data_IF_733806480300
#
_entry.id   IF_733806480300
#
_cell.length_a   1.000
_cell.length_b   1.000
_cell.length_c   1.000
_cell.angle_alpha   90.00
_cell.angle_beta   90.00
_cell.angle_gamma   90.00
#
_symmetry.space_group_name_H-M   'P 1'
#
loop_
_entity.id
_entity.type
_entity.pdbx_description
1 polymer ?
#
# COMPACT_ATOMS: atom_id res chain seq x y z
N UNK A 1 0.15 7.05 60.12
CA UNK A 1 0.10 6.13 58.98
C UNK A 1 0.91 5.38 58.71
N UNK A 2 0.35 4.07 58.27
CA UNK A 2 1.02 3.20 58.29
C UNK A 2 1.32 2.86 56.72
N UNK A 3 2.44 2.77 56.52
CA UNK A 3 2.65 2.56 54.95
C UNK A 3 3.50 0.78 55.11
N UNK A 4 2.50 0.10 54.22
CA UNK A 4 2.23 -1.04 53.97
C UNK A 4 4.13 -1.38 52.65
N UNK A 5 4.54 -1.83 52.68
CA UNK A 5 5.89 -2.46 51.85
C UNK A 5 5.49 -3.80 51.10
N UNK A 6 4.66 -3.82 50.44
CA UNK A 6 4.74 -4.94 49.05
C UNK A 6 5.94 -6.18 48.99
N UNK A 7 6.75 -6.47 49.27
CA UNK A 7 7.65 -7.44 48.86
C UNK A 7 6.75 -8.51 47.94
N UNK A 8 7.56 -8.69 46.42
CA UNK A 8 7.28 -9.55 45.52
C UNK A 8 8.49 -10.09 45.74
N UNK A 9 8.35 -11.65 45.80
CA UNK A 9 9.53 -12.55 45.93
C UNK A 9 9.92 -13.32 44.50
N UNK A 10 10.09 -13.67 43.85
CA UNK A 10 10.40 -14.94 43.06
C UNK A 10 9.75 -16.11 42.36
N UNK A 11 9.42 -16.07 40.82
CA UNK A 11 9.58 -17.28 40.37
C UNK A 11 10.96 -17.47 39.34
N UNK A 12 11.55 -18.33 40.11
CA UNK A 12 12.86 -19.09 39.12
C UNK A 12 12.34 -20.20 38.42
N UNK A 13 13.06 -20.59 37.30
CA UNK A 13 12.98 -22.10 36.30
C UNK A 13 12.03 -22.16 35.44
N UNK A 14 12.48 -22.37 34.49
CA UNK A 14 12.28 -23.80 33.81
C UNK A 14 13.40 -23.62 32.70
N UNK A 15 14.18 -24.96 32.87
CA UNK A 15 15.19 -25.19 31.51
C UNK A 15 14.98 -26.04 31.62
N UNK A 16 14.60 -26.95 30.28
CA UNK A 16 15.14 -28.01 29.15
C UNK A 16 14.64 -27.92 28.41
N UNK A 17 15.05 -28.77 26.73
CA UNK A 17 16.46 -29.66 26.63
C UNK A 17 16.23 -29.58 25.00
N UNK A 18 17.61 -29.06 24.84
CA UNK A 18 17.97 -30.03 23.38
C UNK A 18 17.64 -30.85 22.34
N UNK A 19 17.86 -30.81 21.04
CA UNK A 19 17.80 -31.78 19.77
C UNK A 19 17.54 -30.75 19.08
N UNK A 20 18.70 -30.90 17.48
CA UNK A 20 19.20 -31.55 16.97
C UNK A 20 18.78 -32.38 15.82
N UNK A 21 19.29 -31.99 14.87
CA UNK A 21 18.58 -32.50 13.22
C UNK A 21 18.84 -31.64 12.43
N UNK A 22 19.81 -32.29 11.66
CA UNK A 22 20.71 -31.55 10.55
C UNK A 22 20.25 -32.46 9.59
N UNK A 23 19.76 -32.26 8.09
CA UNK A 23 19.37 -33.32 7.03
C UNK A 23 19.35 -32.53 6.07
N UNK A 24 20.17 -32.61 5.56
CA UNK A 24 20.65 -31.91 4.27
C UNK A 24 20.11 -33.40 3.20
N UNK A 25 19.40 -33.16 2.13
CA UNK A 25 19.39 -34.45 1.00
C UNK A 25 19.26 -33.68 0.15
N UNK A 26 20.33 -33.35 -1.51
CA UNK A 26 19.76 -33.47 -2.45
C UNK A 26 21.58 -34.56 -2.60
N UNK A 27 21.58 -34.68 -4.25
CA UNK A 27 20.73 -34.89 -5.18
C UNK A 27 21.20 -36.40 -5.95
N UNK A 28 20.26 -37.28 -6.66
CA UNK A 28 20.09 -38.01 -7.17
C UNK A 28 20.35 -37.83 -9.08
N UNK A 29 21.43 -38.74 -9.69
CA UNK A 29 21.49 -39.26 -10.88
C UNK A 29 21.27 -38.65 -12.00
N UNK A 30 22.54 -38.57 -12.61
CA UNK A 30 23.09 -38.55 -13.94
C UNK A 30 23.12 -40.10 -14.64
N UNK A 31 22.80 -40.86 -15.25
CA UNK A 31 24.13 -40.35 -16.32
C UNK A 31 24.39 -40.36 -18.21
N UNK A 32 25.06 -39.86 -18.75
CA UNK A 32 26.03 -40.53 -19.59
C UNK A 32 25.28 -40.50 -21.16
N UNK A 33 26.25 -39.77 -22.07
CA UNK A 33 27.11 -40.22 -23.08
C UNK A 33 28.46 -39.57 -23.44
N UNK A 34 29.23 -40.64 -23.88
CA UNK A 34 30.71 -40.55 -23.99
C UNK A 34 31.08 -39.66 -25.26
N UNK A 35 32.46 -39.73 -25.22
CA UNK A 35 33.20 -38.57 -25.93
C UNK A 35 34.13 -39.29 -27.22
N UNK A 36 34.02 -38.47 -27.92
CA UNK A 36 35.10 -38.75 -29.53
C UNK A 36 36.51 -37.55 -29.26
N UNK A 37 37.87 -37.80 -28.27
CA UNK A 37 39.19 -38.11 -29.19
C UNK A 37 39.68 -37.10 -30.07
N UNK A 38 40.90 -36.23 -29.28
CA UNK A 38 42.29 -35.91 -29.67
C UNK A 38 42.60 -36.28 -31.07
N UNK A 39 43.24 -34.82 -31.07
CA UNK A 39 44.60 -34.61 -30.89
C UNK A 39 45.47 -33.28 -31.74
N UNK A 40 46.63 -33.01 -30.79
CA UNK A 40 47.37 -32.04 -31.14
C UNK A 40 48.25 -31.51 -32.37
N UNK A 41 48.53 -30.02 -32.44
CA UNK A 41 49.49 -29.18 -32.90
C UNK A 41 49.39 -27.94 -32.24
N UNK A 42 50.87 -27.95 -31.66
CA UNK A 42 51.63 -26.81 -31.50
C UNK A 42 52.18 -25.73 -32.60
N UNK A 43 51.90 -24.23 -32.32
CA UNK A 43 53.19 -23.65 -33.06
C UNK A 43 52.30 -22.06 -32.42
N UNK A 44 53.69 -21.79 -32.04
CA UNK A 44 53.61 -20.02 -31.64
C UNK A 44 53.73 -18.85 -33.13
N UNK A 45 53.21 -18.35 -33.03
CA UNK A 45 53.64 -16.98 -33.83
C UNK A 45 52.84 -15.59 -32.70
N UNK A 46 53.33 -14.78 -32.89
CA UNK A 46 53.46 -13.21 -32.51
C UNK A 46 52.88 -12.47 -33.68
N UNK A 47 52.02 -11.84 -33.16
CA UNK A 47 51.52 -9.82 -33.83
C UNK A 47 50.47 -9.48 -33.42
N UNK A 48 50.68 -8.19 -32.57
CA UNK A 48 49.82 -7.46 -32.53
C UNK A 48 49.74 -6.72 -34.05
N UNK A 49 48.26 -6.21 -34.20
CA UNK A 49 47.95 -4.78 -33.70
C UNK A 49 46.58 -4.52 -34.25
N UNK A 50 46.22 -4.26 -33.38
CA UNK A 50 44.98 -2.92 -33.17
C UNK A 50 43.77 -2.84 -34.13
N UNK A 51 42.47 -3.35 -34.07
CA UNK A 51 41.12 -3.00 -34.92
C UNK A 51 40.23 -2.81 -34.54
N UNK A 52 39.57 -1.41 -34.31
CA UNK A 52 38.18 -1.09 -34.24
C UNK A 52 37.07 -2.16 -33.42
N UNK A 53 36.29 -1.46 -32.55
CA UNK A 53 35.62 -1.86 -31.39
C UNK A 53 34.18 -1.42 -32.79
N UNK A 54 33.97 -2.77 -33.15
CA UNK A 54 32.71 -3.16 -34.20
C UNK A 54 31.41 -3.69 -32.93
N UNK A 55 30.36 -2.92 -33.00
CA UNK A 55 29.48 -2.77 -32.28
C UNK A 55 28.64 -4.20 -33.36
N UNK A 56 28.31 -5.01 -32.71
CA UNK A 56 27.26 -6.23 -33.47
C UNK A 56 26.09 -5.92 -32.70
N UNK A 57 25.25 -5.32 -33.66
CA UNK A 57 23.78 -5.75 -33.79
C UNK A 57 23.23 -6.75 -34.05
N UNK A 58 22.58 -7.63 -32.92
CA UNK A 58 22.39 -8.92 -33.72
C UNK A 58 20.50 -8.67 -34.92
N UNK A 59 20.46 -9.11 -35.89
CA UNK A 59 19.43 -9.46 -36.81
C UNK A 59 19.27 -10.63 -37.04
N UNK A 60 17.92 -11.58 -36.74
CA UNK A 60 18.23 -13.04 -37.24
C UNK A 60 17.66 -12.50 -38.93
N UNK A 61 17.88 -13.90 -39.73
CA UNK A 61 17.58 -14.24 -41.14
C UNK A 61 15.97 -14.49 -41.11
N UNK A 62 15.81 -13.91 -42.37
CA UNK A 62 14.49 -14.71 -43.04
C UNK A 62 13.03 -13.53 -42.72
N UNK A 63 12.71 -12.29 -43.88
CA UNK A 63 11.56 -12.70 -44.44
C UNK A 63 11.56 -12.08 -45.83
N UNK A 64 11.66 -12.83 -47.18
CA UNK A 64 11.42 -11.58 -48.33
C UNK A 64 10.34 -11.50 -48.34
N UNK A 65 9.57 -9.89 -48.23
CA UNK A 65 8.93 -9.66 -49.97
C UNK A 65 9.31 -8.28 -50.27
N UNK A 66 9.64 -7.61 -51.45
CA UNK A 66 9.34 -6.24 -51.95
C UNK A 66 8.42 -5.45 -51.79
N UNK A 67 8.53 -4.44 -51.03
CA UNK A 67 8.12 -2.82 -51.47
C UNK A 67 8.82 -1.50 -51.48
N UNK A 68 8.44 -0.84 -52.76
CA UNK A 68 8.80 0.33 -52.27
C UNK A 68 8.93 1.09 -51.79
N UNK A 69 10.17 2.35 -51.45
CA UNK A 69 10.41 3.16 -51.05
C UNK A 69 9.55 4.67 -51.20
N UNK A 70 9.16 4.72 -49.77
CA UNK A 70 8.82 6.39 -49.20
C UNK A 70 9.24 7.16 -48.36
N UNK A 71 9.74 7.83 -48.75
CA UNK A 71 10.36 8.98 -48.12
C UNK A 71 9.76 9.26 -47.13
N UNK A 72 10.13 9.66 -45.93
CA UNK A 72 10.35 11.09 -44.67
C UNK A 72 8.79 10.71 -44.15
N UNK A 73 8.48 10.02 -43.03
CA UNK A 73 7.62 10.40 -41.73
C UNK A 73 8.76 9.99 -40.57
N UNK A 74 8.46 11.20 -39.73
CA UNK A 74 9.27 11.44 -38.34
C UNK A 74 8.45 10.15 -37.41
N UNK A 75 9.42 9.29 -37.21
CA UNK A 75 9.40 8.33 -35.92
C UNK A 75 9.50 9.06 -34.20
N UNK A 76 8.66 10.12 -34.17
CA UNK A 76 8.47 10.20 -32.46
C UNK A 76 6.82 10.79 -32.58
N UNK A 77 6.29 9.42 -32.41
CA UNK A 77 4.84 9.69 -32.34
C UNK A 77 5.11 10.33 -30.66
N UNK A 78 3.61 11.20 -30.10
CA UNK A 78 3.98 12.11 -28.99
C UNK A 78 3.35 10.63 -28.11
N UNK A 79 3.63 10.96 -26.70
CA UNK A 79 2.87 10.39 -25.62
C UNK A 79 1.72 10.35 -25.31
N UNK A 80 0.89 8.78 -25.38
CA UNK A 80 -0.53 8.99 -24.82
C UNK A 80 -1.05 10.05 -24.07
N UNK A 81 -1.91 10.68 -24.06
CA UNK A 81 -2.81 12.05 -23.68
C UNK A 81 -2.59 11.74 -22.11
N UNK A 82 -2.12 12.17 -21.62
CA UNK A 82 -1.86 12.17 -19.63
C UNK A 82 -3.36 12.17 -19.72
N UNK A 83 -3.75 11.22 -18.71
CA UNK A 83 -5.46 11.01 -18.08
C UNK A 83 -5.22 12.36 -16.93
N UNK A 84 -5.72 13.05 -17.27
CA UNK A 84 -6.20 14.29 -16.86
C UNK A 84 -6.93 14.16 -15.32
N UNK A 85 -6.17 14.41 -14.40
CA UNK A 85 -6.83 14.33 -12.87
C UNK A 85 -8.42 14.41 -13.19
N UNK A 86 -9.29 13.23 -12.43
CA UNK A 86 -10.49 13.35 -12.62
C UNK A 86 -11.62 14.61 -12.39
N UNK A 87 -11.80 16.03 -13.38
CA UNK A 87 -12.38 16.77 -13.61
C UNK A 87 -13.70 16.22 -12.69
N UNK A 88 -13.98 16.85 -11.41
CA UNK A 88 -14.66 16.80 -10.51
C UNK A 88 -16.52 17.10 -11.61
N UNK A 89 -16.76 16.48 -12.44
CA UNK A 89 -18.29 16.18 -12.81
C UNK A 89 -18.79 15.40 -11.65
N UNK A 90 -19.40 16.20 -10.32
CA UNK A 90 -20.46 15.40 -9.65
C UNK A 90 -21.82 15.10 -10.42
N UNK A 91 -21.26 13.71 -11.05
CA UNK A 91 -22.29 13.34 -11.87
C UNK A 91 -23.62 13.25 -10.66
N UNK A 92 -25.09 13.83 -10.61
CA UNK A 92 -25.88 13.75 -9.82
C UNK A 92 -26.36 12.92 -9.50
N UNK A 93 -25.73 12.56 -7.77
CA UNK A 93 -26.17 10.84 -7.30
C UNK A 93 -27.59 10.78 -7.17
N UNK A 94 -27.77 9.88 -8.20
CA UNK A 94 -29.05 9.35 -8.69
C UNK A 94 -29.43 8.43 -6.92
N UNK A 95 -30.68 8.71 -5.97
CA UNK A 95 -30.64 8.56 -4.96
C UNK A 95 -31.94 7.48 -4.49
N UNK A 96 -32.45 7.39 -5.79
CA UNK A 96 -33.15 6.27 -5.98
C UNK A 96 -32.55 4.85 -6.05
N UNK A 97 -31.21 4.83 -6.55
CA UNK A 97 -30.18 4.13 -6.76
C UNK A 97 -29.52 3.70 -5.73
N UNK A 98 -29.42 4.66 -4.64
CA UNK A 98 -28.91 4.67 -3.35
C UNK A 98 -29.31 3.88 -2.27
N UNK A 99 -28.14 2.91 -1.02
CA UNK A 99 -28.77 2.41 -0.09
C UNK A 99 -27.34 2.75 0.73
N UNK A 100 -27.65 2.88 2.10
CA UNK A 100 -26.46 3.63 2.86
C UNK A 100 -27.15 3.27 4.40
N UNK A 101 -26.04 2.36 4.63
CA UNK A 101 -25.59 1.31 6.00
C UNK A 101 -25.14 2.38 7.06
N UNK A 102 -25.58 2.42 8.14
CA UNK A 102 -24.92 2.38 9.18
C UNK A 102 -24.16 1.29 9.63
N UNK A 103 -23.11 1.03 10.19
CA UNK A 103 -22.47 -0.61 10.27
C UNK A 103 -21.15 -0.10 11.00
N UNK A 104 -20.90 -1.20 12.50
CA UNK A 104 -20.17 -1.14 13.48
C UNK A 104 -18.88 -1.97 13.04
N UNK A 105 -17.67 -1.46 13.65
CA UNK A 105 -16.20 -2.67 13.87
C UNK A 105 -15.42 -2.27 12.21
N UNK A 106 -16.11 -1.39 12.04
CA UNK A 106 -15.01 -1.37 10.28
C UNK A 106 -13.84 0.05 10.73
N UNK A 107 -14.06 0.52 11.91
CA UNK A 107 -12.89 1.75 12.42
C UNK A 107 -11.62 1.14 12.25
N UNK A 108 -10.60 1.89 12.27
CA UNK A 108 -9.41 1.44 12.41
C UNK A 108 -8.85 1.89 13.82
N UNK A 109 -8.27 0.79 14.43
CA UNK A 109 -7.87 1.22 15.90
C UNK A 109 -6.44 1.84 15.82
N UNK A 110 -6.09 1.95 14.59
CA UNK A 110 -4.80 2.13 14.71
C UNK A 110 -5.32 4.16 14.35
N UNK A 111 -6.18 4.96 13.97
CA UNK A 111 -6.19 5.73 13.65
C UNK A 111 -7.80 5.91 14.28
N UNK A 112 -7.72 6.80 15.68
CA UNK A 112 -8.92 7.43 16.11
C UNK A 112 -9.99 8.33 14.99
N UNK A 113 -10.91 7.79 14.56
CA UNK A 113 -11.99 8.05 13.89
C UNK A 113 -11.85 8.31 12.10
N UNK A 114 -10.99 7.59 11.90
CA UNK A 114 -10.71 6.79 10.66
C UNK A 114 -11.34 5.62 10.55
N UNK A 115 -11.52 4.93 9.64
CA UNK A 115 -12.04 3.76 8.54
C UNK A 115 -10.71 2.64 8.33
N UNK A 116 -10.84 1.53 8.76
CA UNK A 116 -9.65 0.85 8.32
C UNK A 116 -9.96 0.20 7.03
N UNK A 117 -8.73 0.89 5.78
CA UNK A 117 -9.15 0.34 4.65
C UNK A 117 -9.06 -1.12 4.59
N UNK A 118 -7.97 -1.60 5.26
CA UNK A 118 -7.56 -3.43 5.01
C UNK A 118 -8.60 -4.09 5.28
N UNK A 119 -9.51 -3.64 6.68
CA UNK A 119 -10.85 -4.28 6.85
C UNK A 119 -12.20 -4.47 6.19
N UNK A 120 -12.22 -3.03 5.64
CA UNK A 120 -13.27 -2.53 4.69
C UNK A 120 -13.16 -3.24 3.71
N UNK A 121 -11.99 -3.28 2.93
CA UNK A 121 -12.33 -3.74 1.17
C UNK A 121 -12.39 -4.96 1.23
N UNK A 122 -12.21 -5.97 2.03
CA UNK A 122 -13.14 -7.58 1.96
C UNK A 122 -14.44 -7.46 2.18
N UNK A 123 -15.23 -6.54 3.14
CA UNK A 123 -16.31 -5.95 2.79
C UNK A 123 -17.27 -5.97 1.81
N UNK A 124 -16.08 -4.97 1.31
CA UNK A 124 -17.16 -4.09 0.09
C UNK A 124 -16.69 -5.00 -1.19
N UNK A 125 -15.64 -5.78 -1.13
CA UNK A 125 -15.50 -6.91 -2.49
C UNK A 125 -16.43 -7.63 -2.39
N UNK A 126 -17.18 -8.42 -0.95
CA UNK A 126 -18.06 -9.26 -1.05
C UNK A 126 -19.52 -8.76 -1.37
N UNK A 127 -20.24 -7.63 -0.82
CA UNK A 127 -20.72 -6.70 -1.12
C UNK A 127 -20.98 -6.54 -2.65
N UNK A 128 -20.19 -6.41 -3.22
CA UNK A 128 -19.89 -6.01 -4.82
C UNK A 128 -20.39 -7.20 -5.95
N UNK A 129 -20.54 -8.51 -5.21
CA UNK A 129 -20.31 -9.45 -5.63
C UNK A 129 -22.13 -9.96 -5.60
N UNK A 130 -22.76 -9.17 -4.48
CA UNK A 130 -24.08 -9.54 -4.54
C UNK A 130 -25.22 -8.92 -5.39
N UNK A 131 -25.50 -9.80 -6.52
CA UNK A 131 -26.51 -9.10 -6.92
C UNK A 131 -27.33 -8.36 -7.12
N UNK A 132 -27.49 -7.78 -8.22
CA UNK A 132 -28.18 -5.86 -7.93
C UNK A 132 -27.04 -4.62 -7.59
N UNK A 133 -26.52 -5.14 -7.30
CA UNK A 133 -24.96 -4.13 -6.53
C UNK A 133 -24.28 -3.67 -7.33
N UNK A 134 -24.46 -2.81 -8.37
CA UNK A 134 -23.44 -2.30 -9.21
C UNK A 134 -22.06 -1.65 -8.02
N UNK A 135 -21.79 -1.05 -7.33
CA UNK A 135 -20.88 -0.59 -6.72
C UNK A 135 -21.37 -0.33 -5.47
N UNK A 136 -20.10 -0.38 -3.96
CA UNK A 136 -19.67 0.27 -2.38
C UNK A 136 -18.64 1.04 -2.48
N UNK A 137 -18.79 2.00 -1.87
CA UNK A 137 -18.13 2.65 -0.87
C UNK A 137 -18.02 2.73 0.78
N UNK A 138 -17.15 3.49 1.24
CA UNK A 138 -17.25 4.06 2.49
C UNK A 138 -17.70 5.49 2.88
N UNK A 139 -17.63 5.93 3.52
CA UNK A 139 -17.11 7.11 4.65
C UNK A 139 -15.91 7.15 4.99
N UNK A 140 -15.36 8.16 5.17
CA UNK A 140 -14.31 8.93 5.72
C UNK A 140 -13.82 7.70 7.09
N UNK A 141 -14.94 7.85 7.67
CA UNK A 141 -15.01 7.28 9.22
C UNK A 141 -14.85 5.78 9.40
N UNK A 142 -15.33 5.16 8.23
CA UNK A 142 -15.99 3.46 8.04
C UNK A 142 -17.11 2.78 9.04
N UNK A 143 -17.73 4.40 9.08
CA UNK A 143 -19.29 4.34 9.80
C UNK A 143 -20.45 4.21 9.19
N UNK A 144 -20.25 4.01 8.08
CA UNK A 144 -21.42 4.43 6.91
C UNK A 144 -20.71 3.58 5.23
N UNK A 145 -21.38 2.86 4.81
CA UNK A 145 -21.27 1.98 3.55
C UNK A 145 -22.70 2.47 2.97
N UNK A 146 -21.65 3.10 1.95
CA UNK A 146 -22.69 3.37 0.50
C UNK A 146 -22.96 2.29 -0.58
N UNK A 147 -23.94 2.19 -0.82
CA UNK A 147 -24.14 0.94 -2.36
C UNK A 147 -24.95 1.64 -3.39
N UNK A 148 -24.34 1.44 -4.69
CA UNK A 148 -24.93 1.63 -6.01
C UNK A 148 -26.15 0.49 -6.44
N UNK A 149 -26.98 0.72 -6.77
CA UNK A 149 -27.87 -0.35 -7.06
C UNK A 149 -28.05 -0.43 -8.63
N UNK A 150 -28.01 -1.15 -9.30
CA UNK A 150 -27.90 -1.34 -10.41
C UNK A 150 -29.74 -1.10 -11.10
N UNK A 151 -29.53 -0.41 -12.22
CA UNK A 151 -30.47 0.48 -12.89
C UNK A 151 -32.05 -0.51 -12.75
N UNK A 152 -31.81 -2.07 -13.00
CA UNK A 152 -33.06 -2.78 -13.30
C UNK A 152 -33.26 -3.60 -11.86
N UNK A 153 -32.07 -3.46 -10.79
CA UNK A 153 -32.79 -4.38 -10.16
C UNK A 153 -33.52 -3.81 -8.48
N UNK A 154 -34.10 -4.57 -8.24
CA UNK A 154 -35.12 -4.65 -7.02
C UNK A 154 -34.65 -4.09 -6.03
N UNK A 155 -34.67 -2.69 -5.37
CA UNK A 155 -33.73 -2.04 -4.55
C UNK A 155 -33.89 -2.95 -3.25
N UNK A 156 -35.38 -3.08 -2.97
CA UNK A 156 -35.54 -3.77 -1.52
C UNK A 156 -34.70 -5.28 -1.50
N UNK A 157 -34.90 -5.45 -2.36
CA UNK A 157 -34.06 -7.25 -2.31
C UNK A 157 -32.82 -7.39 -2.59
N UNK A 158 -32.28 -5.94 -2.88
CA UNK A 158 -30.61 -5.73 -2.73
C UNK A 158 -30.57 -4.94 -1.44
N UNK A 159 -31.40 -4.43 -0.70
CA UNK A 159 -30.95 -3.89 0.59
C UNK A 159 -31.15 -5.10 1.57
N UNK A 160 -32.13 -5.62 1.40
CA UNK A 160 -32.28 -7.10 2.09
C UNK A 160 -31.34 -7.70 2.19
N UNK A 161 -30.24 -8.37 1.18
CA UNK A 161 -29.31 -9.07 0.89
C UNK A 161 -28.26 -8.60 1.61
N UNK A 162 -28.10 -7.02 1.17
CA UNK A 162 -26.48 -6.34 2.04
C UNK A 162 -26.69 -6.61 3.33
N UNK A 163 -28.15 -6.58 3.75
CA UNK A 163 -28.45 -6.47 5.32
C UNK A 163 -27.74 -8.13 5.72
N UNK A 164 -28.34 -8.92 4.91
CA UNK A 164 -27.93 -10.29 5.57
C UNK A 164 -26.61 -10.98 5.50
N UNK A 165 -25.92 -10.32 4.61
CA UNK A 165 -24.45 -10.74 4.32
C UNK A 165 -23.84 -9.82 5.38
N UNK A 166 -24.07 -8.64 5.66
CA UNK A 166 -23.48 -7.74 7.15
C UNK A 166 -23.45 -8.15 8.58
N UNK A 167 -24.52 -8.93 8.34
CA UNK A 167 -25.19 -9.64 9.61
C UNK A 167 -24.41 -11.58 9.80
N UNK A 168 -23.64 -11.05 8.83
CA UNK A 168 -22.87 -12.97 8.42
C UNK A 168 -21.64 -12.55 9.94
N UNK A 169 -20.95 -11.60 9.92
CA UNK A 169 -19.79 -10.89 10.67
C UNK A 169 -20.41 -10.55 12.04
N UNK A 170 -21.54 -10.68 12.62
CA UNK A 170 -22.13 -10.09 14.11
C UNK A 170 -22.05 -8.86 13.82
N UNK A 171 -22.64 -8.22 12.75
CA UNK A 171 -22.80 -6.84 12.43
C UNK A 171 -24.21 -6.06 12.61
N UNK A 172 -25.06 -5.08 13.25
CA UNK A 172 -25.80 -4.71 13.65
C UNK A 172 -25.92 -3.52 11.95
N UNK A 173 -26.03 -3.94 10.91
CA UNK A 173 -26.57 -3.15 9.90
C UNK A 173 -27.76 -2.41 10.24
N UNK A 174 -27.62 -1.09 9.70
CA UNK A 174 -28.97 0.11 10.18
C UNK A 174 -29.05 0.48 8.70
N UNK A 175 -30.12 0.51 7.75
CA UNK A 175 -30.51 0.94 6.62
C UNK A 175 -31.22 2.27 6.98
N UNK A 176 -31.01 3.34 6.29
CA UNK A 176 -31.19 4.76 6.37
C UNK A 176 -32.14 5.39 5.14
N UNK A 177 -33.16 5.73 5.44
CA UNK A 177 -34.12 6.47 4.57
C UNK A 177 -34.56 7.20 4.89
N UNK A 178 -35.79 8.13 3.91
CA UNK A 178 -36.41 8.92 3.56
C UNK A 178 -34.92 10.23 3.88
N UNK A 179 -34.97 11.20 4.60
CA UNK A 179 -34.52 12.59 5.02
C UNK A 179 -33.05 12.60 5.39
N UNK A 180 -32.91 11.27 6.48
CA UNK A 180 -31.91 11.04 6.63
C UNK A 180 -30.50 10.66 5.46
N UNK A 181 -31.06 9.58 4.85
CA UNK A 181 -30.37 9.38 3.95
C UNK A 181 -29.84 10.57 2.77
N UNK A 182 -30.64 11.08 2.36
CA UNK A 182 -30.32 12.17 1.52
C UNK A 182 -29.44 13.52 2.43
N UNK A 183 -29.68 14.21 3.14
CA UNK A 183 -28.53 14.42 4.16
C UNK A 183 -27.30 13.94 4.17
N UNK A 184 -27.32 12.36 4.18
CA UNK A 184 -25.74 11.75 4.59
C UNK A 184 -25.44 11.64 3.41
N UNK A 185 -26.29 11.45 2.09
CA UNK A 185 -25.59 11.63 1.07
C UNK A 185 -24.71 12.90 1.00
N UNK A 186 -25.41 13.54 0.81
CA UNK A 186 -24.99 15.00 0.88
C UNK A 186 -23.75 15.63 1.34
N UNK A 187 -23.68 14.90 2.66
CA UNK A 187 -22.63 15.62 3.76
C UNK A 187 -21.34 14.69 3.67
N UNK A 188 -21.64 13.74 3.33
CA UNK A 188 -20.20 12.69 3.72
C UNK A 188 -19.55 12.74 2.29
N UNK A 189 -17.91 12.19 2.41
CA UNK A 189 -17.15 12.37 1.03
C UNK A 189 -17.03 10.57 1.36
N UNK A 190 -17.36 10.01 0.07
CA UNK A 190 -17.43 8.62 -0.13
C UNK A 190 -16.30 8.42 -0.94
N UNK A 191 -15.38 7.29 -0.69
CA UNK A 191 -14.55 7.09 -1.26
C UNK A 191 -14.15 5.69 -1.10
N UNK A 192 -12.83 4.93 -2.05
CA UNK A 192 -12.51 3.72 -1.78
C UNK A 192 -12.05 3.14 -0.73
N UNK A 193 -12.04 1.77 -0.29
CA UNK A 193 -10.68 0.94 0.55
C UNK A 193 -9.28 1.82 0.45
N UNK A 194 -8.88 2.19 -0.49
CA UNK A 194 -7.53 2.43 -1.08
C UNK A 194 -7.45 3.74 -0.70
N UNK A 195 -8.45 4.30 -0.75
CA UNK A 195 -7.94 6.04 -0.19
C UNK A 195 -8.23 5.81 1.39
N UNK A 196 -9.07 5.15 2.32
CA UNK A 196 -8.83 5.35 3.65
C UNK A 196 -7.67 4.81 3.98
N UNK A 197 -7.08 3.48 3.25
CA UNK A 197 -5.76 2.91 3.62
C UNK A 197 -4.80 3.94 3.63
N UNK A 198 -4.45 4.63 2.28
CA UNK A 198 -3.73 6.06 2.19
C UNK A 198 -3.89 6.73 3.27
N UNK A 199 -4.51 7.33 3.79
CA UNK A 199 -4.95 8.04 4.80
C UNK A 199 -4.24 7.49 5.64
N UNK A 200 -5.04 6.59 6.33
CA UNK A 200 -4.37 5.45 7.50
C UNK A 200 -3.00 5.26 7.68
N UNK A 201 -2.40 5.33 6.78
CA UNK A 201 -0.70 5.05 6.40
C UNK A 201 0.26 6.34 6.53
N UNK A 202 -0.39 6.96 6.16
CA UNK A 202 -0.17 8.38 6.27
C UNK A 202 0.05 9.08 7.40
N UNK A 203 -1.13 9.21 7.87
CA UNK A 203 -1.05 9.31 9.40
C UNK A 203 -0.31 9.12 10.30
N UNK A 204 0.12 7.34 10.45
CA UNK A 204 0.48 6.73 11.19
C UNK A 204 2.16 6.25 11.07
N UNK A 205 2.39 7.01 9.00
CA UNK A 205 3.90 7.08 8.89
C UNK A 205 3.92 9.03 10.28
N UNK A 206 3.51 9.67 9.60
CA UNK A 206 3.86 10.84 9.97
C UNK A 206 3.78 11.47 11.72
N UNK A 207 2.67 10.20 12.31
CA UNK A 207 2.92 10.02 13.88
C UNK A 207 4.30 9.70 14.41
N UNK A 208 4.91 8.75 13.75
CA UNK A 208 6.03 7.73 13.70
C UNK A 208 7.47 8.57 13.41
N UNK A 209 7.29 9.67 12.54
CA UNK A 209 8.31 10.28 13.11
C UNK A 209 8.03 11.80 13.58
N UNK A 210 7.32 11.61 13.96
CA UNK A 210 6.97 12.89 15.63
C UNK A 210 7.52 12.52 16.37
N UNK A 211 6.82 10.75 16.82
CA UNK A 211 7.34 10.48 18.10
C UNK A 211 8.96 10.36 18.00
N UNK A 212 9.42 9.94 16.85
CA UNK A 212 10.62 9.89 16.73
C UNK A 212 11.33 10.96 16.63
N UNK A 213 11.15 12.52 16.48
CA UNK A 213 11.90 13.65 16.58
C UNK A 213 11.71 13.89 18.30
N UNK A 214 10.40 13.53 19.02
CA UNK A 214 10.08 13.96 19.95
C UNK A 214 11.21 13.19 20.83
N UNK A 215 11.38 11.99 20.36
CA UNK A 215 12.31 10.97 21.32
C UNK A 215 14.41 11.14 21.51
N UNK A 216 14.45 11.72 19.74
CA UNK A 216 15.53 12.30 19.54
C UNK A 216 15.83 13.88 20.27
N UNK A 217 14.78 14.24 20.78
CA UNK A 217 14.19 15.84 21.24
C UNK A 217 14.70 16.74 20.22
N UNK A 218 14.61 16.40 19.06
CA UNK A 218 14.95 17.54 17.95
C UNK A 218 14.12 19.29 18.39
N UNK A 219 14.83 20.19 18.35
CA UNK A 219 14.10 21.49 18.56
C UNK A 219 13.43 22.02 17.89
N UNK A 220 12.96 23.04 17.86
CA UNK A 220 11.38 23.78 17.68
C UNK A 220 11.60 24.07 16.00
N UNK A 221 12.68 23.63 15.26
CA UNK A 221 12.67 24.25 14.07
C UNK A 221 13.07 23.59 13.34
N UNK A 222 13.58 22.31 13.89
CA UNK A 222 13.98 20.90 13.20
C UNK A 222 12.49 20.02 12.77
N UNK A 223 11.84 20.05 14.09
CA UNK A 223 10.72 18.87 14.40
C UNK A 223 9.46 19.34 13.17
N UNK A 224 9.16 20.50 12.49
CA UNK A 224 8.20 21.04 11.65
C UNK A 224 9.02 20.55 10.43
N UNK A 225 10.15 20.84 9.85
CA UNK A 225 10.52 20.78 8.75
C UNK A 225 10.89 19.67 8.27
N UNK A 226 10.95 18.55 9.34
CA UNK A 226 11.19 16.85 9.11
C UNK A 226 9.66 16.88 8.98
N UNK A 227 8.69 16.89 9.73
CA UNK A 227 7.71 16.38 9.43
C UNK A 227 6.62 17.31 8.09
N UNK A 228 7.66 17.99 7.61
CA UNK A 228 6.82 18.72 6.56
C UNK A 228 7.67 17.62 5.30
N UNK A 229 8.77 17.30 5.31
CA UNK A 229 9.32 16.57 4.73
C UNK A 229 8.71 15.21 4.28
N UNK A 230 8.70 14.51 5.58
CA UNK A 230 8.18 13.47 5.47
C UNK A 230 6.88 13.82 5.11
N UNK A 231 5.86 14.21 4.90
CA UNK A 231 4.65 14.61 4.47
C UNK A 231 4.54 14.63 2.65
N UNK A 232 5.49 15.51 2.40
CA UNK A 232 5.96 15.36 0.90
C UNK A 232 6.60 14.10 0.47
N UNK A 233 7.41 13.41 1.37
CA UNK A 233 7.84 12.46 0.72
C UNK A 233 6.74 11.13 0.50
N UNK A 234 6.06 11.64 1.57
CA UNK A 234 4.81 10.30 1.54
C UNK A 234 3.99 10.82 0.42
N UNK A 235 3.56 11.60 0.12
CA UNK A 235 2.53 12.24 -0.74
C UNK A 235 3.54 11.85 -2.04
N UNK A 236 4.50 12.02 -2.76
CA UNK A 236 5.19 11.63 -3.72
C UNK A 236 4.67 10.25 -3.66
N UNK A 237 5.23 9.12 -2.91
CA UNK A 237 5.12 7.72 -2.93
C UNK A 237 3.78 7.40 -3.56
N UNK A 238 2.87 8.09 -2.72
CA UNK A 238 1.25 8.12 -3.29
C UNK A 238 1.17 8.34 -4.29
N UNK A 239 2.03 9.33 -4.77
CA UNK A 239 1.43 9.34 -6.44
C UNK A 239 2.43 8.91 -7.60
N UNK A 240 3.45 7.96 -7.49
CA UNK A 240 4.08 6.93 -8.34
C UNK A 240 3.73 6.05 -8.33
N UNK A 241 3.04 5.56 -9.52
CA UNK A 241 2.55 4.15 -9.51
C UNK A 241 0.98 3.74 -9.58
N UNK A 242 0.48 3.07 -10.30
CA UNK A 242 -0.58 3.18 -10.45
C UNK A 242 -1.35 2.65 -8.72
N UNK A 243 -1.64 3.44 -8.42
CA UNK A 243 -1.96 3.58 -7.08
C UNK A 243 -3.27 2.30 -6.95
N UNK A 244 -4.21 2.26 -7.81
CA UNK A 244 -5.23 1.72 -7.85
C UNK A 244 -5.25 0.25 -8.28
N UNK A 245 -4.11 -0.58 -8.48
CA UNK A 245 -3.65 -1.71 -8.65
C UNK A 245 -2.98 -2.37 -7.76
N UNK A 246 -2.22 -1.77 -6.99
CA UNK A 246 -1.56 -2.68 -5.60
C UNK A 246 -2.15 -2.77 -4.85
N UNK A 247 -2.64 -4.23 -4.72
CA UNK A 247 -2.81 -4.82 -3.27
C UNK A 247 -2.29 -4.74 -2.44
N UNK A 248 -2.68 -4.99 -1.38
CA UNK A 248 -2.45 -5.12 0.19
C UNK A 248 -1.04 -5.01 0.63
N UNK A 249 -0.53 -6.64 -0.09
CA UNK A 249 0.93 -6.95 -0.06
C UNK A 249 1.73 -5.78 -0.50
N UNK A 250 1.38 -4.39 -0.80
CA UNK A 250 2.91 -4.00 -1.35
C UNK A 250 2.74 -2.60 -0.34
N UNK A 251 2.29 -2.93 0.80
CA UNK A 251 2.08 -1.98 1.71
C UNK A 251 3.47 -1.74 2.72
N UNK A 252 4.00 -3.21 2.97
CA UNK A 252 5.12 -3.21 3.74
C UNK A 252 6.23 -2.35 3.14
N UNK A 253 6.09 -2.85 1.72
CA UNK A 253 7.39 -2.32 0.77
C UNK A 253 7.13 -0.91 0.76
N UNK A 254 6.40 -0.72 0.72
CA UNK A 254 6.05 1.14 0.35
C UNK A 254 6.35 1.82 1.63
N UNK A 255 6.04 1.61 2.77
CA UNK A 255 6.57 1.80 4.17
C UNK A 255 7.83 1.61 4.43
N UNK A 256 8.81 0.61 3.77
CA UNK A 256 10.12 0.44 3.65
C UNK A 256 10.63 1.40 2.94
N UNK A 257 10.24 2.27 1.93
CA UNK A 257 10.75 2.99 0.50
C UNK A 257 10.41 4.27 1.19
N UNK A 258 9.47 4.66 1.75
CA UNK A 258 9.49 5.80 2.64
C UNK A 258 10.25 5.99 3.61
N UNK A 259 10.32 5.01 4.38
CA UNK A 259 11.46 5.14 5.48
C UNK A 259 12.98 5.20 4.90
N UNK A 260 13.23 4.70 3.71
CA UNK A 260 14.69 5.02 3.23
C UNK A 260 15.19 6.27 2.54
N UNK A 261 13.60 6.62 2.04
CA UNK A 261 13.75 8.09 1.14
C UNK A 261 13.61 9.15 1.80
N UNK A 262 12.73 8.88 2.72
CA UNK A 262 13.09 9.67 4.10
C UNK A 262 14.23 10.04 4.65
N UNK A 263 14.54 9.21 5.27
CA UNK A 263 15.91 8.75 6.13
C UNK A 263 17.29 9.29 5.13
N UNK A 264 17.01 9.08 4.01
CA UNK A 264 18.14 10.02 3.20
C UNK A 264 17.69 11.30 3.21
N UNK A 265 16.42 12.14 2.38
CA UNK A 265 16.37 13.27 2.22
C UNK A 265 16.27 13.90 3.72
N UNK A 266 16.06 13.21 4.55
CA UNK A 266 16.55 14.08 5.99
C UNK A 266 18.21 14.44 6.43
N UNK A 267 19.24 13.66 5.78
CA UNK A 267 20.27 14.06 6.25
C UNK A 267 20.56 15.69 6.15
N UNK A 268 20.12 16.34 5.43
CA UNK A 268 20.26 18.20 5.55
C UNK A 268 19.84 18.67 6.80
N UNK A 269 19.10 17.50 7.59
CA UNK A 269 18.39 18.16 9.15
C UNK A 269 18.62 17.37 10.10
N UNK A 270 19.44 16.72 10.07
CA UNK A 270 19.43 15.14 10.79
C UNK A 270 21.06 14.91 10.73
N UNK A 271 21.91 14.44 11.62
CA UNK A 271 22.87 14.21 11.85
C UNK A 271 22.92 12.72 11.12
N UNK A 272 24.21 12.15 10.92
CA UNK A 272 23.99 10.56 9.70
C UNK A 272 23.41 9.48 10.67
N UNK A 273 24.10 9.32 11.82
CA UNK A 273 23.57 8.72 12.80
C UNK A 273 22.15 8.66 13.39
N UNK A 274 21.81 9.97 13.25
CA UNK A 274 19.75 10.07 13.50
C UNK A 274 18.89 9.72 12.41
N UNK A 275 19.71 9.80 10.96
CA UNK A 275 18.91 9.53 9.75
C UNK A 275 19.20 8.20 9.75
N UNK A 276 20.13 7.54 10.09
CA UNK A 276 19.50 5.84 10.47
C UNK A 276 19.16 5.62 11.41
N UNK A 277 19.22 6.29 12.65
CA UNK A 277 18.06 5.87 13.61
C UNK A 277 16.66 5.61 12.98
N UNK A 278 16.30 6.87 12.44
CA UNK A 278 15.07 7.54 11.96
C UNK A 278 14.48 6.28 10.96
N UNK A 279 15.68 5.69 10.14
CA UNK A 279 15.32 4.40 9.14
C UNK A 279 14.46 3.60 9.80
N UNK A 280 15.58 3.09 10.58
CA UNK A 280 15.22 1.77 11.41
C UNK A 280 14.17 2.00 12.29
N UNK A 281 13.81 2.92 12.57
CA UNK A 281 12.33 3.37 13.51
C UNK A 281 11.01 3.25 12.79
N UNK A 282 11.18 3.82 11.73
CA UNK A 282 10.06 3.74 10.71
C UNK A 282 9.99 2.20 10.18
N UNK A 283 11.41 1.27 9.72
CA UNK A 283 11.38 0.17 8.77
C UNK A 283 10.39 -1.06 9.76
N UNK A 284 10.68 -0.64 11.19
CA UNK A 284 10.13 -1.63 12.27
C UNK A 284 9.22 -1.92 11.85
N UNK A 285 8.23 -3.12 11.82
CA UNK A 285 6.73 -3.25 12.01
C UNK A 285 6.29 -3.03 13.57
N UNK A 286 5.29 -1.80 13.24
CA UNK A 286 4.61 -2.28 14.36
C UNK A 286 4.25 -3.42 15.39
N UNK A 287 4.48 -2.90 16.68
CA UNK A 287 4.22 -4.25 17.77
C UNK A 287 3.06 -4.10 18.26
N UNK A 288 2.33 -5.24 18.48
CA UNK A 288 0.90 -5.62 19.54
C UNK A 288 0.58 -5.08 20.06
N UNK A 289 0.80 -3.51 20.23
CA UNK A 289 0.36 -2.43 21.72
C UNK A 289 0.72 -1.06 20.93
N UNK A 290 1.72 -0.89 20.29
CA UNK A 290 2.03 0.52 19.76
C UNK A 290 0.75 1.52 19.34
N UNK A 291 -0.35 1.27 18.90
CA UNK A 291 -1.41 1.81 18.78
C UNK A 291 -2.74 2.55 19.51
N UNK A 292 -2.43 2.35 20.89
CA UNK A 292 -3.14 2.54 21.89
C UNK A 292 -2.83 4.40 22.48
N UNK A 293 -2.15 4.98 21.98
CA UNK A 293 -1.90 6.50 21.99
C UNK A 293 -1.63 7.09 20.59
N UNK A 294 -2.19 6.45 19.63
CA UNK A 294 -2.53 7.24 18.64
C UNK A 294 -3.28 8.79 18.57
N UNK A 295 -3.03 9.63 17.99
CA UNK A 295 -3.88 11.03 17.71
C UNK A 295 -5.16 10.74 17.08
N UNK A 296 -6.20 11.01 17.45
CA UNK A 296 -7.06 11.36 16.64
C UNK A 296 -6.70 12.06 15.16
N UNK A 297 -7.36 11.32 14.05
CA UNK A 297 -7.46 11.98 12.79
C UNK A 297 -8.11 13.49 12.92
N UNK A 298 -6.97 14.25 12.98
CA UNK A 298 -7.37 15.95 12.75
C UNK A 298 -7.63 15.93 11.60
N UNK A 299 -8.79 16.83 10.99
CA UNK A 299 -9.23 17.05 10.09
C UNK A 299 -8.22 18.38 9.28
N UNK A 300 -7.14 17.05 8.73
CA UNK A 300 -6.08 17.98 8.45
C UNK A 300 -6.11 18.75 6.95
N UNK A 301 -7.51 18.95 7.04
CA UNK A 301 -8.06 20.11 5.69
C UNK A 301 -7.50 21.56 5.81
N UNK A 302 -6.99 21.89 7.23
CA UNK A 302 -6.14 23.33 7.41
C UNK A 302 -4.46 22.86 7.33
N UNK A 303 -3.99 22.74 6.67
CA UNK A 303 -2.27 21.89 6.15
C UNK A 303 -2.30 23.04 4.74
N UNK A 304 -2.47 23.90 4.56
CA UNK A 304 -2.00 24.58 3.58
C UNK A 304 -1.31 24.16 2.20
#
# INVERSE_FOLDING_TARGET
MSRQRVVVAGLLGFLCALGGGCGSSEPCCSPANKPARSSPNAAVVSTNPQTTQKVHCCSPPNVSAEQPATTGADCCAPASPKQTASSSNSAKVDIARQLVFKVEGLTCPAVKGLGCGHRIAPVLARLNKIEGVEKSFTNRTGTLLRISVAPSADRDKVAAAVRDDLTKDNRKPVLLEGEELQQTLAKEKWGSPGDLSAIEFRTLALYRVKTFAQTEKLDKDTMPQLLKLAARQWDRLAQGEDCCKQQSADWLTRFHSFAATLAESAKELLSAEQAKRLQEALSKRPGKGEFKDLPVAEETDQMP
#
